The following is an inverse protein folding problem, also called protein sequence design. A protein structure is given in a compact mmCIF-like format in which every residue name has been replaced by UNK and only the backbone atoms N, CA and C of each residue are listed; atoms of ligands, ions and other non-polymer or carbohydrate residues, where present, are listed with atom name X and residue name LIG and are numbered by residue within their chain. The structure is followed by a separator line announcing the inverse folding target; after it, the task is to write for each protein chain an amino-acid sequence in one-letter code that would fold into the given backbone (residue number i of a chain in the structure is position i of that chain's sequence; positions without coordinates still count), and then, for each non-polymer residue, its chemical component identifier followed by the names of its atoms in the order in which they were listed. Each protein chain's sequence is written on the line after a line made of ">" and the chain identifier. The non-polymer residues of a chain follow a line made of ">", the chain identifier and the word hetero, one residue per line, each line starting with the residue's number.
data_IF_237559599678
#
_entry.id   IF_237559599678
#
_cell.length_a   1.000
_cell.length_b   1.000
_cell.length_c   1.000
_cell.angle_alpha   90.00
_cell.angle_beta   90.00
_cell.angle_gamma   90.00
#
_symmetry.space_group_name_H-M   'P 1'
#
loop_
_entity.id
_entity.type
_entity.pdbx_description
1 polymer ?
#
# COMPACT_ATOMS: atom_id res chain seq x y z
N UNK A 1 60.97 -26.69 9.18
CA UNK A 1 61.21 -25.34 9.35
C UNK A 1 59.55 -24.99 10.20
N UNK A 2 59.31 -25.03 11.31
CA UNK A 2 59.87 -25.23 13.17
C UNK A 2 60.05 -23.70 13.08
N UNK A 3 58.87 -22.25 13.30
CA UNK A 3 58.23 -21.46 14.65
C UNK A 3 59.31 -20.26 14.88
N UNK A 4 59.09 -19.45 15.59
CA UNK A 4 57.98 -18.92 16.17
C UNK A 4 58.49 -17.29 16.79
N UNK A 5 57.38 -16.54 17.41
CA UNK A 5 57.54 -15.33 18.43
C UNK A 5 57.85 -13.83 17.10
N UNK A 6 57.18 -12.50 17.77
CA UNK A 6 56.67 -12.58 19.22
C UNK A 6 56.17 -11.26 19.06
N UNK A 7 54.93 -10.92 20.12
CA UNK A 7 54.18 -9.61 20.20
C UNK A 7 55.40 -8.25 20.79
N UNK A 8 55.21 -7.07 20.71
CA UNK A 8 55.08 -6.67 21.72
C UNK A 8 54.97 -4.87 21.52
N UNK A 9 53.97 -4.36 22.14
CA UNK A 9 53.67 -2.70 22.28
C UNK A 9 54.10 -1.80 21.42
N UNK A 10 52.80 -0.69 21.74
CA UNK A 10 52.96 0.48 22.54
C UNK A 10 53.20 1.79 21.39
N UNK A 11 52.27 2.77 21.79
CA UNK A 11 52.15 4.40 21.64
C UNK A 11 51.89 4.88 20.39
N UNK A 12 50.97 5.87 20.74
CA UNK A 12 50.59 7.14 20.36
C UNK A 12 49.13 7.10 19.45
N UNK A 13 48.18 7.32 20.24
CA UNK A 13 47.56 8.30 20.61
C UNK A 13 47.62 9.57 19.40
N UNK A 14 46.88 9.97 18.98
CA UNK A 14 46.15 11.22 18.35
C UNK A 14 44.68 11.32 17.83
N UNK A 15 43.63 11.33 18.75
CA UNK A 15 42.97 12.28 18.84
C UNK A 15 41.52 12.33 18.04
N UNK A 16 40.65 12.24 18.44
CA UNK A 16 38.92 12.03 17.76
C UNK A 16 38.25 12.87 18.50
N UNK A 17 37.64 14.30 18.16
CA UNK A 17 37.11 15.00 18.51
C UNK A 17 35.82 14.39 19.02
N UNK A 18 35.06 13.84 20.11
CA UNK A 18 33.47 14.79 20.93
C UNK A 18 33.42 15.75 21.34
N UNK A 19 32.28 16.56 20.67
CA UNK A 19 31.33 17.62 21.29
C UNK A 19 30.12 17.14 22.07
N UNK A 20 30.44 17.04 22.98
CA UNK A 20 29.66 16.79 23.68
C UNK A 20 29.58 17.97 25.26
N UNK A 21 30.36 19.12 24.97
CA UNK A 21 30.33 19.70 26.29
C UNK A 21 28.76 20.28 26.85
N UNK A 22 28.52 20.17 27.92
CA UNK A 22 27.66 21.30 28.46
C UNK A 22 27.94 22.60 28.65
N UNK A 23 26.75 23.36 28.24
CA UNK A 23 26.82 24.85 29.69
C UNK A 23 25.16 24.65 29.55
N UNK A 24 25.08 25.02 31.16
CA UNK A 24 24.13 25.66 31.83
C UNK A 24 23.54 26.86 31.45
N UNK A 25 22.25 26.85 32.12
CA UNK A 25 21.13 28.10 32.81
C UNK A 25 21.23 29.33 32.22
N UNK A 26 20.27 30.18 32.16
CA UNK A 26 19.42 31.23 31.54
C UNK A 26 17.86 31.37 31.36
N UNK A 27 17.04 31.66 32.81
CA UNK A 27 15.76 31.81 32.62
C UNK A 27 15.14 33.00 31.59
N UNK A 28 14.04 32.78 30.77
CA UNK A 28 13.16 33.77 30.03
C UNK A 28 11.98 33.27 30.14
N UNK A 29 11.25 33.28 31.29
CA UNK A 29 9.85 32.94 31.48
C UNK A 29 9.09 33.22 30.14
N UNK A 30 8.00 32.34 29.77
CA UNK A 30 7.33 32.88 28.72
C UNK A 30 5.72 31.99 28.99
N UNK A 31 4.61 32.84 29.84
CA UNK A 31 3.71 32.79 29.70
C UNK A 31 2.76 31.45 29.57
N UNK A 32 2.71 30.19 30.22
CA UNK A 32 1.25 29.33 29.81
C UNK A 32 0.42 30.37 29.57
N UNK A 33 -0.05 30.27 28.56
CA UNK A 33 -1.73 30.30 28.18
C UNK A 33 -2.27 28.92 28.56
N UNK A 34 -3.11 29.11 29.54
CA UNK A 34 -3.86 28.56 30.23
C UNK A 34 -5.29 27.67 28.90
N UNK A 35 -5.26 26.65 28.97
CA UNK A 35 -5.91 26.49 27.65
C UNK A 35 -7.01 26.15 28.95
N UNK A 36 -8.74 26.08 28.32
CA UNK A 36 -9.37 25.83 29.67
C UNK A 36 -9.39 24.74 29.72
N UNK A 37 -10.06 24.15 31.28
CA UNK A 37 -9.83 22.94 31.87
C UNK A 37 -11.42 22.53 31.45
N UNK A 38 -11.65 21.80 30.28
CA UNK A 38 -13.21 21.18 30.14
C UNK A 38 -13.18 20.50 31.06
N UNK A 39 -14.10 20.91 31.86
CA UNK A 39 -14.94 19.75 32.91
C UNK A 39 -15.20 18.39 32.75
N UNK A 40 -14.81 17.50 33.93
CA UNK A 40 -14.86 16.32 33.54
C UNK A 40 -16.09 16.01 33.44
N UNK A 41 -16.99 15.21 31.93
CA UNK A 41 -18.05 14.69 32.04
C UNK A 41 -17.51 13.26 31.47
N UNK A 42 -18.21 12.45 31.69
CA UNK A 42 -17.95 11.00 31.61
C UNK A 42 -18.05 10.35 29.87
N UNK A 43 -16.37 10.56 29.55
CA UNK A 43 -16.09 10.19 27.99
C UNK A 43 -16.67 8.85 27.68
N UNK A 44 -17.39 7.96 27.75
CA UNK A 44 -17.90 6.68 27.28
C UNK A 44 -17.00 6.16 26.16
N UNK A 45 -15.76 5.46 25.98
CA UNK A 45 -14.62 5.28 24.77
C UNK A 45 -15.17 5.04 23.68
N UNK A 46 -15.78 6.29 22.86
CA UNK A 46 -15.88 6.00 21.60
C UNK A 46 -14.84 6.39 20.49
N UNK A 47 -14.53 5.84 19.97
CA UNK A 47 -13.06 5.79 18.84
C UNK A 47 -14.25 6.29 18.01
N UNK A 48 -13.78 7.58 17.75
CA UNK A 48 -14.50 8.68 16.73
C UNK A 48 -14.56 8.36 15.17
N UNK A 49 -13.24 6.87 14.57
CA UNK A 49 -13.73 6.33 13.53
C UNK A 49 -13.23 4.92 13.38
N UNK A 50 -14.35 4.29 12.80
CA UNK A 50 -14.46 2.76 12.80
C UNK A 50 -12.87 2.42 12.33
N UNK A 51 -12.85 1.18 12.46
CA UNK A 51 -11.80 0.05 11.90
C UNK A 51 -11.40 0.43 10.97
N UNK A 52 -10.12 0.74 10.04
CA UNK A 52 -9.72 0.34 8.81
C UNK A 52 -10.40 -0.81 8.01
N UNK A 53 -10.59 -1.84 8.52
CA UNK A 53 -11.78 -3.05 7.90
C UNK A 53 -12.60 -3.18 7.81
N UNK A 54 -13.16 -1.99 8.52
CA UNK A 54 -15.01 -1.70 8.18
C UNK A 54 -14.74 -1.59 6.68
N UNK A 55 -15.82 -2.30 6.19
CA UNK A 55 -16.28 -2.20 4.70
C UNK A 55 -17.22 -2.05 4.22
N UNK A 56 -17.63 -1.02 3.27
CA UNK A 56 -18.92 -1.00 2.75
C UNK A 56 -19.22 -2.19 2.06
N UNK A 57 -20.61 -2.73 1.56
CA UNK A 57 -21.30 -3.90 1.35
C UNK A 57 -20.83 -3.85 -0.09
N UNK A 58 -20.85 -3.00 -0.57
CA UNK A 58 -19.72 -3.13 -2.36
C UNK A 58 -18.57 -3.09 -2.22
N UNK A 59 -17.77 -2.87 -1.22
CA UNK A 59 -16.39 -3.42 -1.36
C UNK A 59 -16.42 -4.80 -0.50
N UNK A 60 -17.79 -5.23 0.44
CA UNK A 60 -17.35 -6.80 1.20
C UNK A 60 -17.65 -7.63 -0.19
N UNK A 61 -19.13 -7.44 -0.86
CA UNK A 61 -19.32 -7.92 -1.67
C UNK A 61 -18.09 -7.97 -3.18
N UNK A 62 -17.60 -7.02 -3.94
CA UNK A 62 -16.09 -7.54 -4.52
C UNK A 62 -15.60 -7.99 -4.05
N UNK A 63 -14.92 -8.07 -2.85
CA UNK A 63 -13.90 -8.80 -1.92
C UNK A 63 -14.13 -10.23 -2.10
N UNK A 64 -15.30 -10.48 -1.94
CA UNK A 64 -15.97 -12.14 -1.76
C UNK A 64 -16.12 -12.73 -3.19
N UNK A 65 -16.20 -12.09 -4.56
CA UNK A 65 -16.37 -12.26 -5.44
C UNK A 65 -14.55 -12.46 -6.13
N UNK A 66 -14.08 -11.62 -5.85
CA UNK A 66 -12.78 -11.75 -6.23
C UNK A 66 -11.47 -12.90 -5.58
N UNK A 67 -11.95 -13.15 -4.24
CA UNK A 67 -11.40 -14.12 -3.59
C UNK A 67 -11.70 -15.26 -4.39
N UNK A 68 -13.56 -15.49 -4.38
CA UNK A 68 -13.90 -16.90 -5.23
C UNK A 68 -13.34 -17.33 -6.61
N UNK A 69 -13.22 -16.25 -7.54
CA UNK A 69 -12.58 -16.06 -8.68
C UNK A 69 -10.73 -16.36 -8.69
N UNK A 70 -10.45 -15.66 -7.72
CA UNK A 70 -8.84 -16.35 -7.40
C UNK A 70 -8.87 -17.87 -7.52
N UNK A 71 -9.68 -18.19 -6.40
CA UNK A 71 -9.42 -19.92 -5.82
C UNK A 71 -9.85 -20.57 -7.08
N UNK A 72 -10.78 -19.96 -7.86
CA UNK A 72 -11.39 -21.56 -8.62
C UNK A 72 -10.34 -21.01 -10.30
N UNK A 73 -10.71 -19.88 -10.50
CA UNK A 73 -9.99 -19.22 -11.74
C UNK A 73 -8.34 -19.54 -12.11
N UNK A 74 -7.75 -19.11 -10.97
CA UNK A 74 -6.21 -18.60 -10.91
C UNK A 74 -5.63 -19.57 -10.44
N UNK A 75 -6.11 -20.00 -9.04
CA UNK A 75 -5.46 -20.74 -8.21
C UNK A 75 -4.59 -22.14 -9.01
N UNK A 76 -5.58 -22.97 -9.73
CA UNK A 76 -4.96 -24.02 -10.75
C UNK A 76 -4.28 -24.07 -11.73
N UNK A 77 -3.81 -22.90 -12.56
CA UNK A 77 -2.77 -22.19 -12.77
C UNK A 77 -1.33 -22.20 -12.35
N UNK A 78 -1.32 -21.67 -11.06
CA UNK A 78 -0.24 -20.81 -10.45
C UNK A 78 1.47 -21.30 -10.49
N UNK A 79 1.02 -22.47 -9.96
CA UNK A 79 2.46 -23.65 -10.13
C UNK A 79 2.84 -23.98 -11.96
N UNK A 80 2.10 -24.00 -12.69
CA UNK A 80 2.72 -23.95 -14.04
C UNK A 80 3.02 -22.38 -14.63
N UNK A 81 2.18 -21.50 -14.14
CA UNK A 81 2.54 -20.06 -14.35
C UNK A 81 4.42 -19.88 -13.65
N UNK A 82 4.22 -20.34 -12.60
CA UNK A 82 5.83 -19.90 -11.92
C UNK A 82 6.51 -21.43 -12.30
N UNK A 83 6.51 -22.25 -12.08
CA UNK A 83 7.69 -23.06 -13.28
C UNK A 83 7.94 -22.57 -14.35
N UNK A 84 7.09 -22.21 -15.72
CA UNK A 84 7.62 -22.00 -16.86
C UNK A 84 8.07 -20.57 -16.98
N UNK A 85 7.78 -19.44 -15.70
CA UNK A 85 8.15 -18.33 -15.54
C UNK A 85 7.67 -17.32 -16.56
N UNK A 86 6.18 -17.41 -17.13
CA UNK A 86 4.97 -17.13 -18.04
C UNK A 86 3.96 -17.13 -17.85
N UNK A 87 3.10 -15.81 -17.93
CA UNK A 87 1.44 -15.62 -17.48
C UNK A 87 1.04 -16.27 -18.77
N UNK A 88 0.01 -17.66 -17.94
CA UNK A 88 -1.60 -17.68 -18.87
C UNK A 88 -1.94 -16.56 -19.47
N UNK A 89 -2.21 -16.97 -20.91
CA UNK A 89 -2.97 -15.66 -21.92
C UNK A 89 -4.42 -15.97 -21.43
N UNK A 90 -5.25 -16.62 -21.00
CA UNK A 90 -6.54 -17.47 -20.19
C UNK A 90 -6.46 -16.77 -19.07
N UNK A 91 -5.27 -16.75 -18.38
CA UNK A 91 -5.82 -15.71 -17.30
C UNK A 91 -6.06 -14.47 -17.46
N UNK A 92 -5.54 -13.67 -18.24
CA UNK A 92 -5.27 -12.69 -18.43
C UNK A 92 -6.64 -11.76 -19.22
N UNK A 93 -7.00 -12.51 -20.33
CA UNK A 93 -8.40 -12.67 -20.94
C UNK A 93 -9.35 -12.82 -19.72
N UNK A 94 -9.23 -13.71 -19.13
CA UNK A 94 -10.56 -13.96 -17.54
C UNK A 94 -10.09 -13.00 -17.15
N UNK A 95 -9.39 -11.88 -16.33
CA UNK A 95 -9.34 -10.82 -15.52
C UNK A 95 -10.09 -9.43 -16.30
N UNK A 96 -9.50 -9.38 -17.97
CA UNK A 96 -10.51 -8.48 -18.73
C UNK A 96 -12.15 -8.88 -18.61
N UNK A 97 -12.78 -10.28 -18.76
CA UNK A 97 -13.68 -10.36 -18.64
C UNK A 97 -14.37 -10.17 -17.31
N UNK A 98 -13.70 -10.22 -16.31
CA UNK A 98 -14.32 -10.01 -14.84
C UNK A 98 -14.34 -8.50 -14.43
N UNK A 99 -13.62 -7.90 -15.71
CA UNK A 99 -13.90 -6.24 -15.48
C UNK A 99 -12.75 -5.82 -14.23
N UNK A 100 -11.83 -7.04 -13.77
CA UNK A 100 -10.66 -6.64 -12.86
C UNK A 100 -9.42 -5.39 -13.42
N UNK A 101 -9.56 -5.12 -14.76
CA UNK A 101 -8.73 -4.38 -15.30
C UNK A 101 -9.24 -2.80 -15.46
N UNK A 102 -10.23 -2.86 -15.22
CA UNK A 102 -10.39 -1.09 -15.38
C UNK A 102 -11.55 -0.56 -14.06
N UNK A 103 -11.06 -0.94 -12.70
CA UNK A 103 -11.86 -0.79 -11.94
C UNK A 103 -12.44 0.31 -11.75
N UNK A 104 -11.41 1.82 -11.78
CA UNK A 104 -11.75 2.93 -11.05
C UNK A 104 -12.15 3.74 -13.12
N UNK A 105 -12.06 3.39 -13.86
CA UNK A 105 -12.84 3.25 -15.24
C UNK A 105 -14.02 4.16 -15.05
N UNK A 106 -14.57 5.14 -15.36
CA UNK A 106 -15.99 5.71 -15.95
C UNK A 106 -16.47 4.34 -16.73
N UNK A 107 -17.66 4.04 -16.41
CA UNK A 107 -18.65 2.82 -17.38
C UNK A 107 -18.64 3.06 -19.00
N UNK A 108 -18.83 4.58 -19.53
CA UNK A 108 -18.69 5.69 -20.48
C UNK A 108 -17.56 4.24 -21.41
N UNK A 109 -16.29 4.13 -20.34
CA UNK A 109 -15.08 3.64 -20.94
C UNK A 109 -14.73 2.13 -20.96
N UNK A 110 -16.24 1.61 -20.63
CA UNK A 110 -16.37 0.37 -20.13
C UNK A 110 -15.76 0.09 -19.10
N UNK A 111 -15.14 0.68 -18.06
CA UNK A 111 -14.77 0.43 -16.57
C UNK A 111 -15.86 -0.09 -15.69
N UNK A 112 -15.65 -0.29 -14.54
CA UNK A 112 -16.13 -0.71 -13.26
C UNK A 112 -17.09 0.68 -12.37
N UNK A 113 -16.42 1.52 -12.11
CA UNK A 113 -16.48 3.34 -11.68
C UNK A 113 -16.71 3.19 -10.11
N UNK A 114 -15.81 2.38 -9.73
CA UNK A 114 -15.91 1.49 -8.66
C UNK A 114 -14.83 2.65 -7.31
N UNK A 115 -14.51 2.77 -6.36
CA UNK A 115 -13.30 3.37 -5.49
C UNK A 115 -12.17 2.65 -5.87
N UNK A 116 -11.51 3.97 -6.05
CA UNK A 116 -9.71 3.22 -5.64
C UNK A 116 -9.03 2.36 -4.31
N UNK A 117 -10.19 2.17 -3.26
CA UNK A 117 -9.94 1.56 -2.29
C UNK A 117 -10.55 0.15 -2.58
N UNK A 118 -11.60 0.04 -3.50
CA UNK A 118 -11.84 -1.52 -4.13
C UNK A 118 -11.27 -2.11 -5.02
N UNK A 119 -10.30 -1.58 -5.69
CA UNK A 119 -9.01 -2.20 -6.35
C UNK A 119 -7.76 -2.34 -5.58
N UNK A 120 -7.64 -1.76 -4.45
CA UNK A 120 -6.77 -2.15 -3.36
C UNK A 120 -7.15 -3.70 -2.81
N UNK A 121 -8.37 -3.63 -2.79
CA UNK A 121 -9.18 -5.00 -2.16
C UNK A 121 -9.08 -5.86 -2.90
N UNK A 122 -9.35 -5.64 -4.56
CA UNK A 122 -9.68 -6.67 -5.53
C UNK A 122 -7.63 -6.97 -5.32
N UNK A 123 -7.02 -6.28 -5.18
CA UNK A 123 -5.19 -6.80 -5.67
C UNK A 123 -4.91 -7.55 -4.47
N UNK A 124 -5.23 -7.15 -3.08
CA UNK A 124 -4.96 -7.68 -2.14
C UNK A 124 -5.94 -9.23 -2.40
N UNK A 125 -7.19 -9.60 -2.54
CA UNK A 125 -7.50 -10.84 -2.75
C UNK A 125 -6.78 -11.77 -3.59
N UNK A 126 -6.38 -11.09 -5.13
CA UNK A 126 -5.77 -11.71 -5.85
C UNK A 126 -4.37 -12.17 -5.40
N UNK A 127 -3.62 -11.30 -4.77
CA UNK A 127 -2.05 -11.87 -4.17
C UNK A 127 -2.20 -13.02 -3.31
N UNK A 128 -3.07 -12.94 -2.54
CA UNK A 128 -3.45 -14.42 -1.46
C UNK A 128 -3.21 -15.41 -2.49
N UNK A 129 -3.50 -15.91 -3.75
CA UNK A 129 -3.39 -16.52 -4.76
C UNK A 129 -2.07 -16.67 -5.35
N UNK A 130 -1.94 -15.42 -6.45
CA UNK A 130 -0.69 -15.54 -6.63
C UNK A 130 -0.63 -14.00 -7.00
N UNK A 131 0.48 -13.20 -5.92
CA UNK A 131 1.39 -12.06 -6.18
C UNK A 131 1.77 -11.37 -7.71
N UNK A 132 2.29 -12.28 -8.87
CA UNK A 132 2.13 -12.15 -10.15
C UNK A 132 1.56 -11.68 -10.67
N UNK A 133 -0.07 -12.35 -10.52
CA UNK A 133 -1.39 -11.64 -11.49
C UNK A 133 -1.66 -10.76 -10.54
N UNK A 134 -1.67 -10.06 -9.27
CA UNK A 134 -1.87 -9.38 -8.32
C UNK A 134 -1.09 -7.99 -9.10
N UNK A 135 0.57 -8.33 -9.34
CA UNK A 135 0.75 -6.95 -9.97
C UNK A 135 0.42 -6.49 -11.13
N UNK A 136 0.34 -7.92 -11.63
CA UNK A 136 -0.13 -6.82 -13.56
C UNK A 136 -1.59 -6.20 -12.91
N UNK A 137 -2.59 -6.78 -12.45
CA UNK A 137 -3.81 -6.03 -12.12
C UNK A 137 -3.44 -4.50 -11.93
N UNK A 138 -2.67 -4.65 -10.56
CA UNK A 138 -2.00 -2.96 -9.76
C UNK A 138 -1.83 -2.35 -10.87
N UNK A 139 -0.78 -2.62 -11.71
CA UNK A 139 0.28 -2.03 -12.90
C UNK A 139 -1.18 -1.17 -13.56
N UNK A 140 -1.66 -2.22 -14.20
CA UNK A 140 -2.91 -1.74 -15.41
C UNK A 140 -4.05 -0.73 -14.53
N UNK A 141 -4.37 -0.79 -13.38
CA UNK A 141 -5.52 0.07 -12.32
C UNK A 141 -5.00 1.11 -11.82
N UNK A 142 -3.72 1.19 -11.51
CA UNK A 142 -3.13 2.26 -10.78
C UNK A 142 -1.90 3.01 -11.27
N UNK A 143 -1.45 2.65 -12.84
CA UNK A 143 0.03 3.17 -13.44
C UNK A 143 -0.85 3.69 -14.52
N UNK A 144 -0.96 2.85 -15.29
CA UNK A 144 -2.09 2.44 -16.78
C UNK A 144 -3.26 3.78 -16.63
N UNK A 145 -4.26 3.06 -16.20
CA UNK A 145 -5.82 3.75 -15.89
C UNK A 145 -5.55 5.45 -15.59
N UNK A 146 -4.77 5.19 -14.47
CA UNK A 146 -4.27 7.03 -13.50
C UNK A 146 -3.63 7.39 -15.29
N UNK A 147 -2.96 7.34 -15.32
CA UNK A 147 -1.92 7.63 -16.89
C UNK A 147 -3.31 8.34 -17.43
N UNK A 148 -4.15 7.41 -17.97
CA UNK A 148 -5.36 7.42 -19.24
C UNK A 148 -6.41 8.42 -18.79
N UNK A 149 -6.89 8.53 -17.47
CA UNK A 149 -7.92 9.52 -16.48
C UNK A 149 -6.86 11.13 -16.69
N UNK A 150 -5.97 11.11 -16.28
CA UNK A 150 -4.77 12.60 -16.14
C UNK A 150 -5.19 13.09 -17.72
N UNK A 151 -4.46 12.17 -18.49
CA UNK A 151 -4.12 12.87 -19.96
C UNK A 151 -4.74 12.51 -20.90
N UNK A 152 -5.38 11.91 -21.08
CA UNK A 152 -6.92 11.84 -21.94
C UNK A 152 -7.71 13.06 -21.98
N UNK A 153 -7.93 14.30 -22.50
CA UNK A 153 -9.09 15.05 -22.43
C UNK A 153 -10.34 14.56 -22.17
N UNK A 154 -11.00 14.23 -20.71
CA UNK A 154 -12.57 13.73 -21.00
C UNK A 154 -14.36 14.02 -22.06
N UNK A 155 -14.17 14.08 -22.74
CA UNK A 155 -15.13 14.57 -23.44
C UNK A 155 -16.17 15.34 -22.81
N UNK A 156 -16.10 16.68 -22.61
CA UNK A 156 -17.46 17.52 -22.19
C UNK A 156 -18.87 16.98 -22.18
N UNK A 157 -19.45 16.59 -21.51
CA UNK A 157 -20.64 15.84 -21.59
C UNK A 157 -21.29 16.93 -21.82
N UNK A 158 -22.15 16.71 -23.53
CA UNK A 158 -22.84 17.79 -23.98
C UNK A 158 -24.20 17.76 -23.54
N UNK A 159 -23.95 18.76 -22.83
CA UNK A 159 -25.82 18.69 -21.96
C UNK A 159 -26.54 19.24 -23.43
N UNK A 160 -27.22 18.16 -23.62
CA UNK A 160 -28.66 18.22 -24.27
C UNK A 160 -30.19 18.08 -23.08
#
# INVERSE_FOLDING_TARGET
>A
MAAPFARIFSKSLRQIPRPWGSCQTGLRSRSTRSLPVVGSDQTSGVVPFPPLQTYSEEESMMKDAVKKYAQERIAPFVSKMDENSAMDEEVIRSLFEQGLMGIEIDPEYGGTGSSFFASILVIEELAKVDPSVAVLCDIQNTLINVLFTNLVPQPKRRNT
#
